data_IF_611978480882
#
_entry.id   IF_611978480882
#
_cell.length_a   1.000
_cell.length_b   1.000
_cell.length_c   1.000
_cell.angle_alpha   90.00
_cell.angle_beta   90.00
_cell.angle_gamma   90.00
#
_symmetry.space_group_name_H-M   'P 1'
#
loop_
_entity.id
_entity.type
_entity.pdbx_description
1 polymer ?
#
# COMPACT_ATOMS: atom_id res chain seq x y z
N UNK A 1 38.56 22.98 -19.08
CA UNK A 1 37.22 22.00 -19.46
C UNK A 1 36.45 20.68 -18.64
N UNK A 2 37.22 20.02 -18.63
CA UNK A 2 37.03 18.27 -18.21
C UNK A 2 36.62 18.64 -16.53
N UNK A 3 36.88 19.57 -15.42
CA UNK A 3 36.10 19.22 -14.00
C UNK A 3 34.28 20.25 -14.37
N UNK A 4 34.01 20.04 -15.34
CA UNK A 4 33.19 21.18 -15.30
C UNK A 4 31.72 19.97 -15.77
N UNK A 5 32.56 18.90 -16.04
CA UNK A 5 31.50 17.74 -16.01
C UNK A 5 30.77 16.65 -15.16
N UNK A 6 31.77 16.89 -14.16
CA UNK A 6 31.52 16.03 -12.85
C UNK A 6 30.38 16.65 -12.30
N UNK A 7 29.94 17.57 -12.09
CA UNK A 7 29.29 18.56 -10.88
C UNK A 7 28.08 18.11 -11.65
N UNK A 8 27.45 18.06 -12.94
CA UNK A 8 26.31 17.31 -12.87
C UNK A 8 25.87 16.13 -12.91
N UNK A 9 26.40 14.99 -12.86
CA UNK A 9 26.32 14.19 -12.27
C UNK A 9 25.79 13.56 -11.07
N UNK A 10 26.52 14.41 -9.97
CA UNK A 10 26.15 14.50 -8.42
C UNK A 10 24.80 14.86 -7.89
N UNK A 11 24.22 15.80 -8.85
CA UNK A 11 22.71 15.78 -8.71
C UNK A 11 21.83 15.36 -9.41
N UNK A 12 21.89 13.60 -9.54
CA UNK A 12 20.57 13.40 -10.11
C UNK A 12 20.34 12.23 -9.23
N UNK A 13 20.78 11.57 -8.01
CA UNK A 13 20.65 10.99 -7.22
C UNK A 13 19.91 11.07 -5.71
N UNK A 14 18.74 12.31 -5.75
CA UNK A 14 17.72 12.13 -5.16
C UNK A 14 17.03 10.73 -5.88
N UNK A 15 16.91 10.04 -5.55
CA UNK A 15 15.42 8.90 -5.70
C UNK A 15 14.89 8.72 -4.35
N UNK A 16 13.64 9.20 -4.95
CA UNK A 16 12.36 9.30 -3.66
C UNK A 16 12.49 7.77 -3.29
N UNK A 17 12.93 7.83 -1.73
CA UNK A 17 12.80 6.80 -0.86
C UNK A 17 11.41 6.46 -0.91
N UNK A 18 10.56 5.78 -1.28
CA UNK A 18 9.06 5.67 -0.99
C UNK A 18 9.40 4.69 0.77
N UNK A 19 8.82 5.23 1.84
CA UNK A 19 8.84 4.24 3.34
C UNK A 19 7.98 3.50 3.38
N UNK A 20 8.16 1.72 3.03
CA UNK A 20 7.27 1.03 3.69
C UNK A 20 6.67 1.02 4.69
N UNK A 21 5.21 1.10 4.43
CA UNK A 21 4.13 0.89 5.94
C UNK A 21 4.92 -0.66 6.28
N UNK A 22 4.47 -0.05 7.89
CA UNK A 22 4.68 -1.84 8.68
C UNK A 22 3.45 -2.13 9.35
N UNK A 23 3.14 -3.06 8.64
CA UNK A 23 2.11 -3.86 8.92
C UNK A 23 1.75 -4.99 10.30
N UNK A 24 0.90 -4.09 11.49
CA UNK A 24 0.45 -4.73 12.95
C UNK A 24 -0.78 -5.84 12.86
N UNK A 25 -1.26 -5.13 12.34
CA UNK A 25 -2.66 -6.63 12.08
C UNK A 25 -3.33 -6.35 10.28
N UNK A 26 -4.04 -7.68 10.25
CA UNK A 26 -5.33 -7.40 9.66
C UNK A 26 -6.64 -7.84 9.30
N UNK A 27 -7.45 -7.54 10.01
CA UNK A 27 -8.59 -8.06 9.71
C UNK A 27 -9.44 -8.34 8.53
N UNK A 28 -10.15 -9.46 8.44
CA UNK A 28 -10.83 -9.92 6.92
C UNK A 28 -12.69 -10.05 7.07
N UNK A 29 -13.46 -9.19 7.01
CA UNK A 29 -14.72 -9.42 6.55
C UNK A 29 -15.18 -9.57 4.98
N UNK A 30 -15.96 -10.55 5.02
CA UNK A 30 -15.76 -11.50 6.23
C UNK A 30 -14.79 -12.55 6.33
N UNK A 31 -14.66 -13.16 7.46
CA UNK A 31 -13.93 -14.20 8.17
C UNK A 31 -13.14 -15.17 7.09
N UNK A 32 -14.32 -15.50 6.74
CA UNK A 32 -13.80 -16.77 5.58
C UNK A 32 -14.57 -16.17 4.16
N UNK A 33 -13.43 -16.10 2.87
CA UNK A 33 -14.29 -15.79 2.14
C UNK A 33 -13.80 -16.73 0.50
N UNK A 34 -14.08 -16.86 -0.64
CA UNK A 34 -13.69 -17.23 -1.76
C UNK A 34 -13.72 -16.16 -3.18
N UNK A 35 -13.41 -17.06 -4.01
CA UNK A 35 -13.19 -16.67 -5.35
C UNK A 35 -14.80 -16.10 -5.44
N UNK A 36 -14.81 -14.84 -5.96
CA UNK A 36 -15.84 -13.81 -6.52
C UNK A 36 -16.88 -13.06 -5.36
N UNK A 37 -16.25 -13.03 -4.07
CA UNK A 37 -16.68 -12.51 -2.75
C UNK A 37 -15.92 -11.21 -2.42
N UNK A 38 -16.94 -10.19 -2.04
CA UNK A 38 -16.51 -9.07 -1.92
C UNK A 38 -16.24 -8.87 -0.31
N UNK A 39 -14.56 -8.46 -0.27
CA UNK A 39 -14.00 -9.03 1.12
C UNK A 39 -13.46 -7.59 1.52
N UNK A 40 -13.55 -7.17 2.59
CA UNK A 40 -13.00 -5.77 3.41
C UNK A 40 -11.74 -6.38 4.05
N UNK A 41 -10.74 -5.74 4.19
CA UNK A 41 -9.66 -5.52 4.86
C UNK A 41 -9.43 -4.33 5.92
N UNK A 42 -9.70 -4.70 6.90
CA UNK A 42 -8.96 -3.44 7.89
C UNK A 42 -7.52 -3.71 8.20
N UNK A 43 -6.46 -2.94 7.44
CA UNK A 43 -5.35 -3.31 7.33
C UNK A 43 -4.53 -1.89 8.61
N UNK A 44 -4.00 -2.39 9.72
CA UNK A 44 -3.80 -1.66 10.50
C UNK A 44 -2.33 -1.75 10.72
N UNK A 45 -1.50 -0.41 10.07
CA UNK A 45 -0.08 0.17 10.06
C UNK A 45 0.10 0.98 11.38
N UNK A 46 1.31 1.03 11.65
CA UNK A 46 2.21 2.15 12.24
C UNK A 46 2.06 3.14 11.31
N UNK A 47 1.97 4.40 12.08
CA UNK A 47 1.94 5.85 11.61
C UNK A 47 3.42 6.29 11.59
N UNK A 48 4.02 6.87 10.17
CA UNK A 48 5.04 7.06 10.02
C UNK A 48 5.07 8.62 11.14
N UNK A 49 6.80 8.39 11.75
CA UNK A 49 6.69 9.19 12.83
C UNK A 49 6.70 11.12 12.31
N UNK A 50 6.90 11.31 11.03
CA UNK A 50 6.89 12.80 10.79
C UNK A 50 6.20 13.05 9.38
N UNK A 51 5.34 12.29 9.24
CA UNK A 51 4.21 12.34 7.64
C UNK A 51 2.80 11.43 8.55
N UNK A 52 2.02 12.51 7.96
CA UNK A 52 0.48 12.08 7.39
C UNK A 52 0.09 11.34 6.81
N UNK A 53 -0.44 9.93 6.78
CA UNK A 53 -0.82 9.39 5.59
C UNK A 53 -1.40 9.62 4.98
N UNK A 54 -1.43 9.83 3.64
CA UNK A 54 -2.52 10.53 2.13
C UNK A 54 -2.94 9.54 2.52
N UNK A 55 -4.29 9.93 1.92
CA UNK A 55 -5.03 8.61 0.86
C UNK A 55 -4.45 8.39 -0.55
N UNK A 56 -4.46 7.33 -0.84
CA UNK A 56 -4.19 6.52 -2.33
C UNK A 56 -4.48 7.33 -3.26
N UNK A 57 -3.93 8.40 -4.19
CA UNK A 57 -4.01 9.08 -5.70
C UNK A 57 -5.10 8.25 -6.26
N UNK A 58 -5.06 7.07 -6.50
CA UNK A 58 -4.85 5.96 -7.64
C UNK A 58 -5.25 4.56 -6.99
N UNK A 59 -6.05 4.08 -7.32
CA UNK A 59 -6.29 2.40 -7.42
C UNK A 59 -5.61 1.62 -8.06
N UNK A 60 -4.86 0.91 -7.18
CA UNK A 60 -4.12 -0.20 -8.14
C UNK A 60 -4.78 -1.20 -8.75
N UNK A 61 -4.42 -1.89 -10.19
CA UNK A 61 -4.79 -2.70 -10.72
C UNK A 61 -4.33 -4.31 -10.78
N UNK A 62 -4.58 -4.98 -10.31
CA UNK A 62 -4.14 -6.51 -10.23
C UNK A 62 -4.97 -7.39 -11.15
N UNK A 63 -3.72 -8.42 -11.50
CA UNK A 63 -4.36 -9.53 -12.52
C UNK A 63 -5.29 -10.78 -12.02
N UNK A 64 -5.36 -10.72 -10.58
CA UNK A 64 -6.30 -11.94 -9.93
C UNK A 64 -7.44 -10.91 -9.16
N UNK A 65 -7.36 -9.42 -8.96
CA UNK A 65 -8.07 -8.57 -7.93
C UNK A 65 -8.59 -7.76 -8.61
N UNK A 66 -10.00 -7.51 -8.09
CA UNK A 66 -10.59 -5.97 -8.62
C UNK A 66 -11.16 -5.44 -6.65
N UNK A 67 -9.94 -4.27 -7.20
CA UNK A 67 -9.65 -3.43 -6.01
C UNK A 67 -11.10 -2.27 -6.24
N UNK A 68 -11.75 -1.93 -5.31
CA UNK A 68 -13.11 -1.43 -5.68
C UNK A 68 -12.85 -0.12 -4.51
N UNK A 69 -12.03 -0.11 -3.47
CA UNK A 69 -11.46 0.99 -2.60
C UNK A 69 -10.57 0.94 -1.97
N UNK A 70 -9.85 1.71 -1.51
CA UNK A 70 -8.76 2.18 -0.49
C UNK A 70 -9.11 3.43 0.25
N UNK A 71 -8.92 3.61 1.19
CA UNK A 71 -9.20 4.94 1.84
C UNK A 71 -8.53 4.33 3.84
N UNK A 72 -7.69 5.77 3.42
CA UNK A 72 -7.19 5.68 5.36
C UNK A 72 -8.39 5.78 5.90
N UNK A 73 -9.21 5.36 6.77
CA UNK A 73 -10.32 5.35 7.77
C UNK A 73 -9.92 5.89 9.15
N UNK A 74 -8.88 6.28 9.77
CA UNK A 74 -8.24 6.88 11.19
C UNK A 74 -6.60 6.91 10.77
N UNK A 75 -6.32 8.14 11.26
CA UNK A 75 -4.99 8.28 11.34
C UNK A 75 -4.41 9.04 12.59
N UNK A 76 -4.07 8.03 13.25
CA UNK A 76 -3.49 8.15 15.08
C UNK A 76 -2.36 8.47 14.97
N UNK A 77 -1.62 8.93 15.71
CA UNK A 77 -0.14 9.27 16.41
C UNK A 77 0.91 8.14 16.11
N UNK A 78 -0.18 6.94 16.37
CA UNK A 78 0.97 5.47 16.86
C UNK A 78 0.25 4.67 15.84
N UNK A 79 -0.96 4.52 15.36
CA UNK A 79 -1.48 3.47 14.50
C UNK A 79 -2.63 4.25 13.19
N UNK A 80 -2.36 3.88 12.42
CA UNK A 80 -3.17 4.18 11.15
C UNK A 80 -4.05 3.13 10.76
N UNK A 81 -5.33 3.48 9.58
CA UNK A 81 -6.41 2.43 9.80
C UNK A 81 -6.72 2.16 8.57
N UNK A 82 -6.46 1.45 7.45
CA UNK A 82 -6.44 1.28 5.52
C UNK A 82 -7.78 0.31 5.72
N UNK A 83 -8.57 0.91 5.00
CA UNK A 83 -9.66 0.00 4.36
C UNK A 83 -9.46 -0.42 3.17
N UNK A 84 -9.57 -1.78 2.57
CA UNK A 84 -9.37 -2.26 1.64
C UNK A 84 -10.18 -2.71 1.20
N UNK A 85 -11.34 -2.43 0.10
CA UNK A 85 -12.00 -3.61 -0.24
C UNK A 85 -12.23 -4.11 -1.45
N UNK A 86 -12.32 -5.20 -1.43
CA UNK A 86 -11.71 -5.99 -3.12
C UNK A 86 -12.37 -7.18 -3.60
N UNK A 87 -12.46 -7.85 -4.73
CA UNK A 87 -12.61 -9.22 -5.23
C UNK A 87 -12.13 -10.03 -5.63
N UNK A 88 -11.67 -11.17 -5.31
CA UNK A 88 -10.84 -12.12 -6.32
C UNK A 88 -11.41 -12.60 -7.54
N UNK A 89 -10.38 -12.81 -8.49
CA UNK A 89 -11.38 -13.80 -9.52
C UNK A 89 -10.15 -15.31 -9.44
N UNK A 90 -9.34 -15.32 -9.07
CA UNK A 90 -8.47 -16.30 -8.66
C UNK A 90 -8.00 -16.94 -7.37
N UNK A 91 -7.83 -17.99 -7.05
CA UNK A 91 -7.73 -18.53 -5.18
C UNK A 91 -6.64 -18.69 -5.30
N UNK A 92 -5.98 -18.70 -4.20
CA UNK A 92 -4.60 -19.10 -3.43
C UNK A 92 -3.80 -18.02 -2.80
N UNK A 93 -2.69 -18.10 -2.24
CA UNK A 93 -2.16 -17.15 -2.07
C UNK A 93 -1.81 -15.76 -3.16
N UNK A 94 -2.09 -14.96 -2.64
CA UNK A 94 -2.18 -13.33 -3.90
C UNK A 94 -1.12 -13.09 -2.93
N UNK A 95 -0.33 -11.49 -3.89
CA UNK A 95 0.05 -10.57 -3.05
C UNK A 95 -0.56 -9.17 -3.90
N UNK A 96 -1.19 -8.34 -2.56
CA UNK A 96 -2.34 -7.20 -3.02
C UNK A 96 -1.13 -6.37 -4.14
N UNK A 97 -1.52 -5.73 -5.43
CA UNK A 97 -1.06 -4.85 -5.53
C UNK A 97 -0.37 -3.69 -4.64
N UNK A 98 0.90 -3.02 -5.21
CA UNK A 98 1.20 -2.09 -3.81
C UNK A 98 0.60 -0.68 -4.44
N UNK A 99 0.22 -0.41 -3.25
CA UNK A 99 -0.91 1.10 -2.85
C UNK A 99 0.01 2.13 -1.77
N UNK A 100 0.34 3.34 -2.99
CA UNK A 100 1.14 4.29 -2.27
C UNK A 100 -0.17 5.78 -2.03
N UNK A 101 0.24 5.92 -0.72
CA UNK A 101 -0.06 6.92 0.61
C UNK A 101 0.79 7.98 0.33
N UNK A 102 0.79 8.56 -0.21
CA UNK A 102 1.43 10.01 -0.40
C UNK A 102 3.56 8.82 -0.73
N UNK A 103 4.19 9.66 -0.10
CA UNK A 103 5.77 8.90 0.13
C UNK A 103 5.87 7.23 0.50
N UNK A 104 4.62 6.93 1.26
CA UNK A 104 4.58 6.00 1.94
C UNK A 104 3.79 4.61 1.07
N UNK A 105 4.31 3.57 1.19
CA UNK A 105 3.75 2.61 0.62
C UNK A 105 3.56 1.35 1.17
N UNK A 106 2.17 0.66 1.05
CA UNK A 106 1.87 -0.70 1.49
C UNK A 106 2.15 -1.90 0.29
N UNK A 107 3.24 -2.49 1.00
CA UNK A 107 4.01 -3.58 0.30
C UNK A 107 4.14 -4.79 0.65
N UNK A 108 3.98 -5.85 -0.15
CA UNK A 108 3.95 -7.00 0.10
C UNK A 108 2.63 -7.45 1.35
N UNK A 109 1.45 -7.23 0.84
CA UNK A 109 0.20 -7.88 1.42
C UNK A 109 -0.19 -9.06 0.89
N UNK A 110 0.33 -10.26 1.70
CA UNK A 110 -0.24 -11.25 1.62
C UNK A 110 -1.51 -11.91 1.54
N UNK A 111 -2.76 -12.08 0.97
CA UNK A 111 -4.05 -12.63 1.17
C UNK A 111 -4.15 -14.01 0.58
N UNK A 112 -4.80 -14.72 1.37
CA UNK A 112 -5.22 -16.34 0.80
C UNK A 112 -6.59 -16.26 0.42
N UNK A 113 -6.68 -16.69 -0.62
CA UNK A 113 -8.20 -16.31 -1.30
C UNK A 113 -8.58 -18.47 -1.16
#
# INVERSE_FOLDING_TARGET
MRKFFILIITFLSFSLASETLNVIKVVYTPKDFYVGDLVTLRIYVETPFEDVLESPKEIPKGEWVDIKSVNLVDSGSDESIIRLSFTSFAPGLKLIPDIFFGDNVLHDLKVQI
#
